data_IF_655335897093
#
_entry.id   IF_655335897093
#
_cell.length_a   1.000
_cell.length_b   1.000
_cell.length_c   1.000
_cell.angle_alpha   90.00
_cell.angle_beta   90.00
_cell.angle_gamma   90.00
#
_symmetry.space_group_name_H-M   'P 1'
#
loop_
_entity.id
_entity.type
_entity.pdbx_description
1 polymer ?
#
# COMPACT_ATOMS: atom_id res chain seq x y z
N UNK A 1 11.56 -3.65 6.85
CA UNK A 1 11.18 -3.01 7.53
C UNK A 1 9.59 -3.85 7.10
N UNK A 2 8.91 -4.32 8.26
CA UNK A 2 8.00 -4.94 7.86
C UNK A 2 6.78 -4.28 7.62
N UNK A 3 5.56 -4.58 6.72
CA UNK A 3 4.20 -3.75 6.34
C UNK A 3 3.63 -4.86 6.30
N UNK A 4 2.64 -4.56 7.20
CA UNK A 4 0.82 -5.45 6.86
C UNK A 4 0.33 -4.23 5.89
N UNK A 5 -0.15 -5.48 4.96
CA UNK A 5 -1.16 -4.26 3.61
C UNK A 5 -2.63 -4.78 4.59
N UNK A 6 -3.27 -3.09 4.96
CA UNK A 6 -5.14 -3.76 5.25
C UNK A 6 -5.67 -3.48 4.08
N UNK A 7 -6.28 -4.49 3.71
CA UNK A 7 -7.22 -4.77 2.30
C UNK A 7 -8.09 -3.74 2.86
N UNK A 8 -8.64 -2.69 2.56
CA UNK A 8 -9.34 -1.85 2.75
C UNK A 8 -10.76 -2.08 2.21
N UNK A 9 -12.16 -1.86 2.87
CA UNK A 9 -13.04 -3.31 2.26
C UNK A 9 -14.03 -2.10 1.66
N UNK A 10 -13.92 -1.20 0.84
CA UNK A 10 -13.66 -0.27 -0.31
C UNK A 10 -13.69 -0.58 -1.90
N UNK A 11 -15.15 -1.77 -1.96
CA UNK A 11 -14.67 -2.48 -3.04
C UNK A 11 -15.70 -1.22 -3.81
N UNK A 12 -15.11 -0.66 -4.94
CA UNK A 12 -16.20 0.50 -6.19
C UNK A 12 -17.22 -0.84 -6.59
N UNK A 13 -18.35 -0.08 -6.61
CA UNK A 13 -19.30 -0.75 -6.92
C UNK A 13 -19.73 -1.34 -8.50
N UNK A 14 -18.69 -2.46 -8.94
CA UNK A 14 -18.02 -2.89 -9.78
C UNK A 14 -18.21 -4.66 -9.96
N UNK A 15 -18.73 -5.41 -10.90
CA UNK A 15 -19.04 -6.27 -10.56
C UNK A 15 -17.95 -7.39 -10.54
N UNK A 16 -18.11 -8.69 -9.55
CA UNK A 16 -16.81 -9.38 -9.14
C UNK A 16 -16.04 -9.96 -9.86
N UNK A 17 -15.40 -9.68 -10.32
CA UNK A 17 -13.99 -10.15 -10.93
C UNK A 17 -13.09 -10.95 -10.28
N UNK A 18 -12.21 -12.08 -10.06
CA UNK A 18 -11.26 -11.67 -9.58
C UNK A 18 -10.22 -10.84 -9.62
N UNK A 19 -10.23 -9.55 -9.06
CA UNK A 19 -9.02 -8.65 -9.23
C UNK A 19 -7.83 -9.03 -8.08
N UNK A 20 -6.54 -9.54 -8.63
CA UNK A 20 -5.62 -9.90 -7.94
C UNK A 20 -5.38 -8.88 -6.84
N UNK A 21 -4.90 -9.86 -5.41
CA UNK A 21 -5.25 -8.90 -4.07
C UNK A 21 -3.17 -8.99 -3.95
N UNK A 22 -3.20 -7.87 -3.17
CA UNK A 22 -1.50 -7.66 -2.94
C UNK A 22 -1.33 -8.63 -1.87
N UNK A 23 -0.32 -9.47 -2.01
CA UNK A 23 0.45 -10.25 -0.97
C UNK A 23 1.73 -9.92 -0.39
N UNK A 24 2.48 -8.90 -1.16
CA UNK A 24 3.93 -8.66 -0.32
C UNK A 24 3.63 -7.11 -0.52
N UNK A 25 4.54 -5.90 0.45
CA UNK A 25 5.00 -5.12 0.06
C UNK A 25 6.83 -4.52 0.31
N UNK A 26 6.83 -3.91 -0.24
CA UNK A 26 8.76 -3.49 -0.08
C UNK A 26 8.24 -2.25 -0.47
N UNK A 27 9.22 -1.41 0.35
CA UNK A 27 9.20 -0.01 0.11
C UNK A 27 10.69 0.83 0.78
N UNK A 28 11.60 0.69 -0.12
CA UNK A 28 12.86 0.79 -0.35
C UNK A 28 13.36 1.99 0.38
N UNK A 29 12.78 3.48 -0.20
CA UNK A 29 12.70 4.67 0.03
C UNK A 29 11.60 4.62 1.18
N UNK A 30 11.68 4.42 2.17
CA UNK A 30 9.95 4.62 3.10
C UNK A 30 11.56 5.37 4.47
N UNK A 31 10.53 6.31 4.68
CA UNK A 31 11.33 7.66 6.02
C UNK A 31 9.91 7.46 6.87
N UNK A 32 10.32 8.32 8.15
CA UNK A 32 9.19 8.32 9.17
C UNK A 32 9.28 9.61 8.89
N UNK A 33 8.54 10.36 7.69
CA UNK A 33 8.84 11.88 7.31
C UNK A 33 7.06 11.81 7.08
N UNK A 34 6.15 12.89 7.64
CA UNK A 34 4.70 12.95 7.28
C UNK A 34 4.90 13.45 5.37
N UNK A 35 4.26 12.92 4.88
CA UNK A 35 4.00 13.05 3.22
C UNK A 35 5.34 13.24 2.69
N UNK A 36 6.35 12.16 3.09
CA UNK A 36 7.36 11.64 2.03
C UNK A 36 6.88 10.85 1.09
N UNK A 37 7.10 11.40 0.18
CA UNK A 37 6.95 10.79 -0.86
C UNK A 37 7.75 9.71 -1.68
N UNK A 38 7.33 8.21 -1.59
CA UNK A 38 8.08 7.01 -1.31
C UNK A 38 7.80 6.22 -2.70
N UNK A 39 8.48 5.28 -3.59
CA UNK A 39 8.79 4.45 -4.48
C UNK A 39 8.11 2.77 -3.83
N UNK A 40 6.91 2.40 -3.87
CA UNK A 40 6.25 1.10 -3.64
C UNK A 40 6.32 -0.26 -4.74
N UNK A 41 6.93 -1.48 -4.58
CA UNK A 41 6.63 -2.20 -4.76
C UNK A 41 5.79 -3.33 -4.44
N UNK A 42 4.81 -3.43 -4.70
CA UNK A 42 3.70 -4.48 -4.46
C UNK A 42 3.34 -5.69 -4.90
N UNK A 43 3.78 -6.89 -4.99
CA UNK A 43 3.79 -8.30 -5.45
C UNK A 43 2.31 -8.65 -4.95
N UNK A 44 1.18 -8.98 -5.83
CA UNK A 44 0.31 -9.54 -6.07
C UNK A 44 0.16 -11.46 -5.99
N UNK A 45 -0.97 -11.99 -5.55
CA UNK A 45 -1.28 -13.50 -5.08
C UNK A 45 -1.23 -13.78 -7.08
N UNK A 46 -1.18 -13.55 -8.06
CA UNK A 46 -1.01 -13.68 -9.42
C UNK A 46 0.47 -14.23 -9.72
N UNK A 47 1.80 -13.38 -8.96
CA UNK A 47 2.78 -13.10 -8.95
C UNK A 47 3.29 -11.89 -9.81
N UNK A 48 2.45 -11.07 -9.92
CA UNK A 48 2.51 -9.51 -10.70
C UNK A 48 3.36 -8.83 -9.53
N UNK A 49 4.46 -8.33 -10.25
CA UNK A 49 4.72 -7.08 -9.72
C UNK A 49 4.73 -5.71 -9.66
N UNK A 50 3.71 -4.69 -9.33
CA UNK A 50 3.57 -3.66 -9.80
C UNK A 50 4.41 -2.13 -9.16
N UNK A 51 4.81 -1.78 -9.64
CA UNK A 51 5.22 -0.46 -8.77
C UNK A 51 4.55 0.67 -8.72
N UNK A 52 4.40 1.01 -7.34
CA UNK A 52 3.04 2.29 -7.27
C UNK A 52 4.14 3.70 -6.62
N UNK A 53 3.20 4.95 -7.04
CA UNK A 53 4.09 5.86 -6.14
C UNK A 53 2.64 5.74 -5.04
N UNK A 54 4.11 5.95 -3.64
CA UNK A 54 3.72 5.85 -2.21
C UNK A 54 3.59 7.67 -1.64
N UNK A 55 2.73 7.72 -0.57
CA UNK A 55 3.30 9.06 0.39
C UNK A 55 3.36 7.94 1.66
N UNK A 56 3.69 8.52 2.61
CA UNK A 56 4.04 8.31 4.13
C UNK A 56 2.66 9.18 4.31
N UNK A 57 2.40 8.53 5.50
CA UNK A 57 1.05 9.45 6.77
C UNK A 57 1.40 8.86 8.06
N UNK A 58 1.30 9.09 9.11
CA UNK A 58 1.54 9.29 10.50
C UNK A 58 0.19 9.54 11.21
N UNK A 59 -0.03 8.72 11.62
CA UNK A 59 -1.37 8.56 12.66
C UNK A 59 -0.98 9.32 14.07
N UNK A 60 -1.10 10.61 14.01
CA UNK A 60 -1.10 11.28 14.95
C UNK A 60 -1.40 10.72 16.60
N UNK A 61 -2.65 10.02 16.59
CA UNK A 61 -3.43 9.80 18.01
C UNK A 61 -2.65 8.10 17.85
N UNK A 62 -2.79 7.64 16.77
CA UNK A 62 -2.09 5.62 17.38
C UNK A 62 -0.53 5.80 17.72
N UNK A 63 0.12 7.23 17.05
CA UNK A 63 1.65 6.90 16.65
C UNK A 63 2.29 6.33 15.60
N UNK A 64 1.16 5.51 14.59
CA UNK A 64 1.83 4.34 13.90
C UNK A 64 1.70 5.72 12.32
N UNK A 65 2.73 4.48 11.51
CA UNK A 65 3.02 4.81 10.48
C UNK A 65 2.49 4.11 8.84
N UNK A 66 2.30 4.60 8.24
CA UNK A 66 1.49 3.83 6.75
C UNK A 66 1.63 4.54 5.60
N UNK A 67 2.33 3.54 4.64
CA UNK A 67 1.68 4.22 3.41
C UNK A 67 0.90 3.75 2.60
N UNK A 68 0.34 4.64 1.95
CA UNK A 68 -0.94 4.88 0.78
C UNK A 68 -0.29 4.92 -0.43
N UNK A 69 -0.15 3.81 -1.20
CA UNK A 69 0.31 3.72 -2.66
C UNK A 69 -0.67 3.57 -3.64
N UNK A 70 -0.63 3.94 -4.65
CA UNK A 70 -1.87 4.30 -6.06
C UNK A 70 -0.98 3.93 -7.44
N UNK A 71 -1.63 2.88 -8.22
CA UNK A 71 -1.02 3.15 -9.63
C UNK A 71 -1.91 3.62 -10.74
N UNK A 72 -1.52 4.25 -11.82
CA UNK A 72 -2.27 4.77 -13.06
C UNK A 72 -3.55 3.80 -13.52
N UNK A 73 -3.68 2.73 -12.80
CA UNK A 73 -4.58 1.87 -13.31
C UNK A 73 -5.92 1.71 -11.75
N UNK A 74 -5.78 2.88 -11.15
CA UNK A 74 -6.71 2.52 -10.28
C UNK A 74 -6.26 1.90 -8.99
N UNK A 75 -5.32 0.70 -8.84
CA UNK A 75 -5.67 -0.17 -8.35
C UNK A 75 -4.96 0.75 -6.35
N UNK A 76 -5.34 0.47 -5.27
CA UNK A 76 -4.59 0.97 -4.27
C UNK A 76 -4.11 0.46 -3.21
N UNK A 77 -3.18 0.74 -2.34
CA UNK A 77 -2.83 -0.48 -1.53
C UNK A 77 -2.60 0.24 -0.09
N UNK A 78 -3.07 0.22 1.01
CA UNK A 78 -2.43 0.82 2.10
C UNK A 78 -1.73 -0.57 3.01
N UNK A 79 -0.67 -0.04 3.62
CA UNK A 79 0.00 -0.52 4.32
C UNK A 79 0.57 -0.24 5.74
N UNK A 80 0.61 -0.49 7.09
CA UNK A 80 0.93 -0.51 7.77
C UNK A 80 1.84 -0.66 8.29
N UNK A 81 3.01 0.53 9.20
CA UNK A 81 4.05 -0.22 9.41
C UNK A 81 3.85 -0.97 10.81
N UNK A 82 4.75 -2.22 10.74
CA UNK A 82 4.78 -3.21 12.13
C UNK A 82 6.21 -2.98 12.20
N UNK A 83 6.54 -3.08 13.89
CA UNK A 83 7.97 -2.73 14.16
C UNK A 83 8.41 -4.57 14.67
#
# INVERSE_FOLDING_TARGET
MHFEIQQLSWHKRRRPGKEPQPVAIDVPDFKKEADHMCQVSVTFDNGEVLSMHGRVSQNQIKKTWSVNAINSSGQSVFARLIE
#
